data_IF_966701544123
#
_entry.id   IF_966701544123
#
_cell.length_a   1.000
_cell.length_b   1.000
_cell.length_c   1.000
_cell.angle_alpha   90.00
_cell.angle_beta   90.00
_cell.angle_gamma   90.00
#
_symmetry.space_group_name_H-M   'P 1'
#
loop_
_entity.id
_entity.type
_entity.pdbx_description
1 polymer ?
#
# COMPACT_ATOMS: atom_id res chain seq x y z
N UNK A 1 13.54 -15.59 -1.49
CA UNK A 1 11.73 -16.26 -1.00
C UNK A 1 10.89 -14.84 -1.51
N UNK A 2 9.94 -14.43 -1.24
CA UNK A 2 8.74 -13.97 -1.16
C UNK A 2 8.01 -13.80 0.10
N UNK A 3 8.34 -12.94 1.36
CA UNK A 3 7.21 -12.96 2.65
C UNK A 3 6.42 -12.00 2.33
N UNK A 4 5.40 -12.16 2.64
CA UNK A 4 3.61 -11.25 2.95
C UNK A 4 3.52 -11.93 4.12
N UNK A 5 3.32 -10.51 4.80
CA UNK A 5 2.41 -10.30 6.19
C UNK A 5 1.39 -9.74 6.09
N UNK A 6 0.01 -9.98 6.62
CA UNK A 6 -1.01 -9.72 6.55
C UNK A 6 -1.43 -9.32 8.14
N UNK A 7 -1.78 -7.87 8.49
CA UNK A 7 -1.81 -7.56 10.34
C UNK A 7 -3.29 -6.94 9.94
N UNK A 8 -3.88 -7.68 11.41
CA UNK A 8 -5.61 -7.37 11.11
C UNK A 8 -5.64 -6.56 12.57
N UNK A 9 -7.10 -6.20 12.61
CA UNK A 9 -7.24 -5.98 14.03
C UNK A 9 -7.08 -6.74 15.09
N UNK A 10 -6.91 -6.48 16.37
CA UNK A 10 -6.58 -7.25 17.44
C UNK A 10 -5.69 -8.25 17.43
N UNK A 11 -4.61 -7.47 16.68
CA UNK A 11 -3.47 -8.23 16.51
C UNK A 11 -3.29 -9.87 15.54
N UNK A 12 -4.56 -9.85 14.98
CA UNK A 12 -4.70 -11.57 14.24
C UNK A 12 -3.93 -10.88 13.15
N UNK A 13 -3.21 -12.07 12.63
CA UNK A 13 -1.69 -12.18 11.66
C UNK A 13 -1.86 -13.37 11.05
N UNK A 14 -1.35 -12.91 9.60
CA UNK A 14 -1.00 -14.03 8.79
C UNK A 14 0.26 -13.87 7.89
N UNK A 15 1.04 -15.18 7.76
CA UNK A 15 2.20 -14.89 7.10
C UNK A 15 2.29 -16.29 6.07
N UNK A 16 3.15 -15.96 4.95
CA UNK A 16 2.96 -16.78 4.07
C UNK A 16 4.60 -16.65 3.16
N UNK A 17 5.39 -17.80 2.91
CA UNK A 17 6.70 -17.50 2.14
C UNK A 17 6.14 -17.91 0.73
N UNK A 18 6.34 -17.26 -0.27
CA UNK A 18 6.32 -17.95 -1.75
C UNK A 18 7.23 -17.70 -2.66
N UNK A 19 7.55 -19.02 -3.24
CA UNK A 19 8.55 -18.66 -4.33
C UNK A 19 8.82 -17.75 -4.98
N UNK A 20 10.00 -16.89 -4.89
CA UNK A 20 10.10 -15.78 -5.51
C UNK A 20 10.93 -16.29 -6.90
N UNK A 21 10.48 -16.42 -8.01
CA UNK A 21 11.37 -16.36 -9.00
C UNK A 21 11.36 -15.53 -10.09
N UNK A 22 12.16 -14.47 -10.96
CA UNK A 22 11.88 -13.56 -11.75
C UNK A 22 10.54 -13.33 -12.59
N UNK A 23 9.79 -14.79 -12.38
CA UNK A 23 8.49 -14.76 -13.10
C UNK A 23 7.21 -14.12 -12.68
N UNK A 24 7.35 -13.83 -10.94
CA UNK A 24 6.59 -13.54 -10.30
C UNK A 24 6.52 -12.04 -9.46
N UNK A 25 5.26 -11.63 -10.23
CA UNK A 25 5.47 -9.44 -9.75
C UNK A 25 4.63 -9.74 -8.02
N UNK A 26 4.91 -8.57 -7.64
CA UNK A 26 4.71 -8.46 -6.51
C UNK A 26 2.80 -8.62 -6.43
N UNK A 27 2.16 -8.29 -7.41
CA UNK A 27 1.25 -8.39 -7.27
C UNK A 27 0.51 -10.00 -7.67
N UNK A 28 1.19 -10.45 -8.48
CA UNK A 28 1.19 -11.99 -8.64
C UNK A 28 1.19 -12.76 -6.94
N UNK A 29 1.74 -12.12 -6.52
CA UNK A 29 2.51 -12.83 -5.08
C UNK A 29 1.63 -12.57 -4.32
N UNK A 30 0.78 -11.34 -3.92
CA UNK A 30 -0.37 -11.07 -3.06
C UNK A 30 -1.35 -11.93 -3.70
N UNK A 31 -1.86 -12.13 -4.81
CA UNK A 31 -3.16 -13.10 -5.52
C UNK A 31 -2.52 -14.59 -5.34
N UNK A 32 -1.30 -15.10 -5.28
CA UNK A 32 -0.91 -16.32 -4.58
C UNK A 32 -1.01 -16.51 -2.89
N UNK A 33 -0.64 -15.58 -2.30
CA UNK A 33 -1.09 -15.27 -0.71
C UNK A 33 -2.29 -15.59 -0.92
N UNK A 34 -3.39 -14.58 -0.96
CA UNK A 34 -4.76 -15.24 -0.90
C UNK A 34 -5.27 -15.93 -0.98
N UNK A 35 -5.07 -16.76 -2.20
CA UNK A 35 -5.72 -17.76 -2.37
C UNK A 35 -4.87 -18.90 -1.66
N UNK A 36 -4.04 -19.18 -1.05
CA UNK A 36 -2.92 -20.07 -0.07
C UNK A 36 -3.01 -19.65 1.37
N UNK A 37 -3.22 -18.38 1.75
CA UNK A 37 -3.10 -17.90 3.00
C UNK A 37 -5.11 -18.66 3.69
N UNK A 38 -4.63 -19.42 4.85
CA UNK A 38 -5.46 -19.11 5.59
C UNK A 38 -5.17 -18.88 6.96
N UNK A 39 -5.87 -17.72 7.14
CA UNK A 39 -5.62 -16.74 8.63
C UNK A 39 -5.37 -17.48 9.81
N UNK A 40 -4.10 -18.30 10.00
CA UNK A 40 -3.66 -18.72 11.53
C UNK A 40 -3.34 -17.64 12.27
N UNK A 41 -4.78 -17.60 13.27
CA UNK A 41 -4.53 -16.69 13.86
C UNK A 41 -3.56 -16.43 14.86
N UNK A 42 -2.51 -16.12 14.75
CA UNK A 42 -1.34 -15.50 15.83
C UNK A 42 -1.64 -14.53 16.19
N UNK A 43 -1.67 -14.51 17.85
CA UNK A 43 -1.79 -12.92 17.97
C UNK A 43 -0.39 -12.19 18.32
N UNK A 44 -0.29 -11.42 17.41
CA UNK A 44 1.05 -10.54 16.92
C UNK A 44 0.86 -8.80 16.99
N UNK A 45 1.49 -8.31 17.90
CA UNK A 45 1.39 -7.33 18.06
C UNK A 45 2.38 -6.75 17.11
N UNK A 46 2.01 -5.90 16.35
CA UNK A 46 2.41 -4.89 15.30
C UNK A 46 3.71 -4.51 16.06
N UNK A 47 5.20 -4.56 16.40
CA UNK A 47 6.03 -2.99 17.12
C UNK A 47 6.31 -2.16 16.56
N UNK A 48 6.33 -2.04 15.15
CA UNK A 48 7.08 -0.88 14.51
C UNK A 48 5.96 0.31 14.59
N UNK A 49 6.26 1.61 15.40
CA UNK A 49 5.88 2.84 15.29
C UNK A 49 6.35 2.99 13.38
N UNK A 50 5.26 2.89 12.53
CA UNK A 50 5.84 4.12 11.58
C UNK A 50 4.34 4.42 11.06
N UNK A 51 4.70 5.90 11.26
CA UNK A 51 3.84 6.95 10.85
C UNK A 51 3.63 6.96 9.58
N UNK A 52 1.60 6.94 9.47
CA UNK A 52 0.93 6.68 8.31
C UNK A 52 1.51 7.64 7.27
N UNK A 53 1.70 9.31 7.75
CA UNK A 53 1.93 10.05 7.49
C UNK A 53 3.49 10.37 6.39
N UNK A 54 4.58 9.17 6.61
CA UNK A 54 5.72 9.66 6.41
C UNK A 54 6.00 8.44 5.52
N UNK A 55 4.97 7.64 5.05
CA UNK A 55 4.82 6.08 3.39
C UNK A 55 4.69 7.07 2.58
N UNK A 56 6.00 6.77 1.51
CA UNK A 56 5.50 7.06 0.21
C UNK A 56 4.39 6.83 -0.71
N UNK A 57 4.15 7.55 -1.14
CA UNK A 57 2.73 7.22 -1.68
C UNK A 57 3.46 6.77 -3.53
N UNK A 58 2.64 6.03 -4.34
CA UNK A 58 2.94 6.48 -5.80
C UNK A 58 1.89 7.06 -6.60
N UNK A 59 0.90 7.85 -6.11
CA UNK A 59 -0.02 8.71 -6.80
C UNK A 59 -0.02 10.00 -5.87
N UNK A 60 0.03 11.08 -7.10
CA UNK A 60 -0.79 12.15 -6.88
C UNK A 60 -1.97 12.43 -6.70
N UNK A 61 -2.26 13.71 -5.89
CA UNK A 61 -3.94 13.89 -5.66
C UNK A 61 -4.92 13.77 -6.66
N UNK A 62 -4.79 14.28 -8.01
CA UNK A 62 -5.12 13.64 -9.62
C UNK A 62 -5.42 12.00 -9.91
N UNK A 63 -4.62 11.07 -9.41
CA UNK A 63 -4.61 9.66 -9.01
C UNK A 63 -5.68 9.16 -7.86
N UNK A 64 -5.85 10.45 -7.46
CA UNK A 64 -7.16 9.62 -6.48
C UNK A 64 -8.42 9.61 -6.97
N UNK A 65 -9.24 8.88 -7.24
CA UNK A 65 -10.24 8.61 -8.09
C UNK A 65 -11.56 9.57 -7.45
N UNK A 66 -11.51 8.74 -6.10
CA UNK A 66 -13.31 9.66 -5.41
C UNK A 66 -12.91 9.47 -4.29
N UNK A 67 -13.48 10.65 -3.84
CA UNK A 67 -13.50 11.71 -2.37
C UNK A 67 -14.59 10.74 -1.59
N UNK A 68 -15.39 10.57 -2.91
CA UNK A 68 -16.95 9.82 -1.92
C UNK A 68 -16.66 8.09 -1.64
N UNK A 69 -15.77 8.00 -2.38
CA UNK A 69 -15.11 6.24 -1.89
C UNK A 69 -14.29 6.59 -0.66
N UNK A 70 -13.62 7.44 0.07
CA UNK A 70 -12.85 7.95 0.88
C UNK A 70 -14.14 7.84 1.99
N UNK A 71 -15.49 9.13 1.71
CA UNK A 71 -16.39 9.64 2.71
C UNK A 71 -17.50 8.23 2.92
N UNK A 72 -16.89 7.16 2.38
CA UNK A 72 -17.90 5.76 2.30
C UNK A 72 -17.09 5.20 3.59
N UNK A 73 -15.72 4.76 3.14
CA UNK A 73 -14.92 4.18 4.16
C UNK A 73 -14.74 5.03 5.50
N UNK A 74 -15.21 6.34 5.54
CA UNK A 74 -15.23 6.89 6.87
C UNK A 74 -16.59 6.60 7.46
N UNK A 75 -17.37 6.79 7.17
CA UNK A 75 -18.72 6.19 8.36
C UNK A 75 -18.41 4.61 8.31
N UNK A 76 -18.14 3.50 7.34
CA UNK A 76 -17.50 2.92 7.89
C UNK A 76 -16.53 2.40 8.99
N UNK A 77 -15.56 3.16 9.61
CA UNK A 77 -14.33 3.44 10.11
C UNK A 77 -15.19 3.54 11.36
N UNK A 78 -15.99 5.26 11.48
CA UNK A 78 -16.72 5.26 12.70
C UNK A 78 -17.81 4.56 13.22
N UNK A 79 -18.26 3.40 12.32
CA UNK A 79 -19.30 2.22 12.36
C UNK A 79 -18.79 1.74 13.66
N UNK A 80 -17.23 1.64 13.25
CA UNK A 80 -16.28 0.40 13.91
C UNK A 80 -15.98 -0.96 13.22
N UNK A 81 -16.15 -0.59 11.78
CA UNK A 81 -15.51 -1.43 10.76
C UNK A 81 -14.25 -0.94 10.47
N UNK A 82 -13.24 -1.79 10.50
CA UNK A 82 -11.99 -1.84 9.74
C UNK A 82 -12.61 -1.74 7.85
N UNK A 83 -11.43 -1.67 6.74
CA UNK A 83 -11.69 -1.66 5.68
C UNK A 83 -11.05 -2.92 5.29
N UNK A 84 -11.23 -3.56 4.61
CA UNK A 84 -10.99 -4.95 3.87
C UNK A 84 -11.14 -4.99 2.49
N UNK A 85 -10.56 -5.64 1.37
CA UNK A 85 -11.07 -5.97 0.27
C UNK A 85 -12.13 -7.10 0.02
N UNK A 86 -12.66 -7.03 -0.95
CA UNK A 86 -13.74 -8.37 -1.02
C UNK A 86 -13.93 -9.46 -0.76
N UNK A 87 -12.52 -10.25 -0.94
CA UNK A 87 -11.79 -11.51 -0.25
C UNK A 87 -11.80 -11.33 1.44
N UNK A 88 -11.58 -10.10 2.01
CA UNK A 88 -11.45 -10.49 3.63
C UNK A 88 -10.00 -9.90 4.00
N UNK A 89 -8.78 -9.61 2.55
CA UNK A 89 -7.88 -9.29 3.36
C UNK A 89 -7.87 -7.71 3.60
N UNK A 90 -6.16 -7.16 4.00
CA UNK A 90 -6.32 -5.43 4.10
C UNK A 90 -6.25 -5.04 2.56
N UNK A 91 -6.63 -3.84 2.65
CA UNK A 91 -6.41 -3.19 1.46
C UNK A 91 -5.32 -2.35 1.13
N UNK A 92 -4.83 -2.32 2.26
CA UNK A 92 -3.27 -1.62 2.67
C UNK A 92 -2.19 -2.41 2.59
N UNK A 93 -1.78 -2.20 1.11
CA UNK A 93 -0.14 -2.92 0.59
C UNK A 93 1.13 -2.14 0.94
N UNK A 94 2.04 -2.52 1.73
CA UNK A 94 3.02 -1.99 1.73
C UNK A 94 4.58 -2.43 1.53
N UNK A 95 4.98 -1.70 0.47
CA UNK A 95 6.38 -2.66 0.19
C UNK A 95 7.54 -1.74 0.72
N UNK A 96 8.98 -2.45 1.65
CA UNK A 96 10.13 -1.74 1.68
C UNK A 96 11.13 -1.54 1.34
N UNK A 97 11.74 -0.58 0.61
CA UNK A 97 12.86 -0.38 -0.07
C UNK A 97 14.35 -0.82 0.68
N UNK A 98 15.44 -0.60 -0.33
CA UNK A 98 16.47 -1.09 0.13
C UNK A 98 17.37 -0.07 1.14
N UNK A 99 16.55 1.40 0.85
CA UNK A 99 17.00 2.31 1.44
C UNK A 99 15.77 2.48 3.22
N UNK A 100 15.57 1.36 3.79
CA UNK A 100 14.65 1.24 4.48
C UNK A 100 13.49 2.62 4.26
N UNK A 101 12.78 2.57 3.59
CA UNK A 101 11.89 3.47 3.60
C UNK A 101 10.63 2.50 3.11
N UNK A 102 9.19 2.89 3.74
CA UNK A 102 7.84 2.26 4.04
C UNK A 102 6.71 3.11 1.87
N UNK A 103 6.77 2.47 1.02
CA UNK A 103 5.84 2.81 0.19
C UNK A 103 4.86 2.20 0.49
N UNK A 104 3.60 2.82 -0.34
CA UNK A 104 1.98 2.51 -0.69
C UNK A 104 2.42 1.97 -1.31
N UNK A 105 2.09 0.90 -1.54
CA UNK A 105 2.23 0.03 -2.85
C UNK A 105 0.67 -0.33 -3.75
N UNK A 106 -0.20 -0.19 -2.90
CA UNK A 106 -1.65 -0.03 -2.59
C UNK A 106 -2.51 0.11 -1.79
N UNK A 107 -3.85 0.93 -1.68
CA UNK A 107 -5.26 1.49 -0.68
C UNK A 107 -4.76 2.79 -0.31
N UNK A 108 -4.87 3.59 -1.18
CA UNK A 108 -4.10 4.82 -0.80
C UNK A 108 -5.48 5.21 -0.44
N UNK A 109 -6.77 5.02 -1.09
CA UNK A 109 -8.19 5.55 -0.21
C UNK A 109 -8.05 4.95 0.95
N UNK A 110 -7.88 4.19 1.13
CA UNK A 110 -8.07 3.37 2.68
C UNK A 110 -6.89 4.35 3.31
N UNK A 111 -5.91 4.10 3.43
CA UNK A 111 -4.88 4.83 3.86
C UNK A 111 -5.09 6.50 4.64
N UNK A 112 -5.98 6.84 3.56
CA UNK A 112 -5.94 8.53 3.76
C UNK A 112 -7.76 8.89 4.56
N UNK A 113 -8.76 7.50 4.10
CA UNK A 113 -9.57 7.32 5.13
C UNK A 113 -9.34 7.25 7.06
N UNK A 114 -8.28 6.38 7.00
CA UNK A 114 -8.00 5.67 8.33
C UNK A 114 -7.07 7.25 8.72
N UNK A 115 -6.10 7.76 8.45
CA UNK A 115 -5.59 9.44 8.46
C UNK A 115 -6.44 9.97 9.14
N UNK A 116 -7.53 10.45 8.24
CA UNK A 116 -9.22 11.55 8.62
C UNK A 116 -9.55 11.20 9.61
N UNK A 117 -9.70 9.70 10.23
CA UNK A 117 -10.19 9.20 11.37
C UNK A 117 -8.93 9.27 12.53
N UNK A 118 -8.01 10.51 12.28
CA UNK A 118 -6.84 10.49 13.14
C UNK A 118 -6.33 9.28 13.99
N UNK A 119 -6.03 8.17 12.39
CA UNK A 119 -5.10 7.40 13.06
C UNK A 119 -3.52 7.64 12.48
N UNK A 120 -2.55 7.59 13.24
CA UNK A 120 -1.27 8.03 13.26
C UNK A 120 -0.48 7.13 12.85
N UNK A 121 -0.54 5.66 13.22
CA UNK A 121 0.57 4.82 12.85
C UNK A 121 0.27 3.53 12.38
N UNK A 122 0.72 2.75 11.95
CA UNK A 122 0.76 1.72 10.96
C UNK A 122 0.03 0.45 12.13
N UNK A 123 0.69 0.71 12.84
CA UNK A 123 -0.08 -1.00 13.93
C UNK A 123 -1.28 -0.50 14.05
N UNK A 124 -1.90 0.65 14.48
CA UNK A 124 -3.09 0.80 14.30
C UNK A 124 -4.61 0.78 13.07
N UNK A 125 -3.72 0.41 11.87
CA UNK A 125 -5.07 -0.02 10.74
C UNK A 125 -4.32 -1.75 10.46
N UNK A 126 -5.56 -2.46 9.57
CA UNK A 126 -5.57 -3.41 8.99
C UNK A 126 -4.21 -3.07 7.58
N UNK A 127 -3.10 -4.02 7.28
CA UNK A 127 -2.14 -3.82 6.04
C UNK A 127 -1.45 -4.67 5.97
N UNK A 128 -0.78 -5.06 4.49
CA UNK A 128 -0.21 -6.25 4.07
C UNK A 128 1.49 -5.21 4.35
N UNK A 129 2.01 -6.24 4.52
CA UNK A 129 3.94 -5.95 4.41
C UNK A 129 4.65 -6.90 3.41
N UNK A 130 4.99 -6.62 1.78
CA UNK A 130 5.51 -7.68 1.58
C UNK A 130 7.16 -7.24 1.19
N UNK A 131 7.79 -8.09 1.10
CA UNK A 131 9.07 -8.11 1.16
C UNK A 131 9.82 -9.16 0.56
N UNK A 132 11.19 -9.44 0.74
CA UNK A 132 11.70 -10.47 0.14
C UNK A 132 12.52 -10.83 0.77
N UNK A 133 12.29 -12.42 1.51
CA UNK A 133 12.82 -12.84 2.77
C UNK A 133 14.52 -12.93 2.91
N UNK A 134 14.86 -13.19 2.20
CA UNK A 134 16.59 -13.20 2.18
C UNK A 134 16.97 -11.62 2.61
N UNK A 135 16.72 -10.43 1.98
CA UNK A 135 16.80 -9.07 1.87
C UNK A 135 16.14 -7.96 2.53
N UNK A 136 15.05 -8.40 3.07
CA UNK A 136 13.46 -7.72 4.01
C UNK A 136 13.09 -6.98 3.12
N UNK A 137 13.69 -6.24 1.72
CA UNK A 137 13.06 -5.05 1.15
C UNK A 137 12.97 -5.70 -0.49
N UNK A 138 12.62 -4.93 -1.50
CA UNK A 138 11.99 -5.00 -2.80
C UNK A 138 13.71 -4.14 -3.07
N UNK A 139 13.38 -4.38 -4.86
CA UNK A 139 14.73 -3.76 -5.52
C UNK A 139 14.00 -2.61 -6.46
N UNK A 140 14.22 -1.74 -7.01
CA UNK A 140 13.77 -1.01 -7.80
C UNK A 140 13.11 -1.30 -8.75
N UNK A 141 13.62 -2.68 -9.33
CA UNK A 141 12.96 -3.09 -10.39
C UNK A 141 11.18 -3.65 -10.22
N UNK A 142 11.47 -4.46 -9.25
CA UNK A 142 10.21 -4.84 -8.61
C UNK A 142 9.33 -3.99 -8.03
N UNK A 143 9.68 -2.19 -7.50
CA UNK A 143 9.17 -1.17 -7.47
C UNK A 143 8.66 -0.95 -8.79
N UNK A 144 9.74 -0.97 -9.98
CA UNK A 144 9.16 -0.13 -11.46
C UNK A 144 7.60 -1.19 -11.65
N UNK A 145 7.46 -2.42 -11.35
CA UNK A 145 6.29 -2.83 -11.91
C UNK A 145 4.84 -1.98 -11.74
N UNK A 146 4.99 -1.48 -10.54
CA UNK A 146 3.61 -0.47 -10.48
C UNK A 146 3.17 0.81 -11.39
N UNK A 147 4.50 1.33 -12.09
CA UNK A 147 4.42 1.68 -13.52
C UNK A 147 4.19 0.98 -14.62
N UNK A 148 3.97 -0.60 -14.55
CA UNK A 148 3.30 -1.01 -15.61
C UNK A 148 4.30 -0.54 -16.97
N UNK A 149 3.24 -0.77 -17.73
CA UNK A 149 3.77 -0.38 -19.29
C UNK A 149 4.90 0.55 -19.31
N UNK A 150 4.83 1.43 -18.41
CA UNK A 150 5.70 3.05 -18.44
C UNK A 150 7.19 2.84 -17.47
N UNK A 151 7.27 1.70 -16.92
CA UNK A 151 8.72 1.14 -16.57
C UNK A 151 9.79 1.44 -16.71
N UNK A 152 9.94 0.98 -18.36
CA UNK A 152 11.27 0.96 -19.08
C UNK A 152 11.15 2.64 -19.56
N UNK A 153 10.14 3.60 -19.04
CA UNK A 153 10.57 5.04 -19.33
C UNK A 153 11.22 5.81 -17.86
N UNK A 154 11.38 4.82 -16.88
CA UNK A 154 11.58 5.54 -15.73
C UNK A 154 13.03 5.13 -15.27
N UNK A 155 14.14 6.27 -15.22
CA UNK A 155 15.04 6.41 -14.77
C UNK A 155 15.17 6.05 -13.34
N UNK A 156 14.82 6.78 -12.50
CA UNK A 156 14.25 7.48 -11.09
C UNK A 156 13.33 7.07 -10.68
N UNK A 157 12.61 6.30 -10.23
CA UNK A 157 11.34 6.02 -9.80
C UNK A 157 10.65 6.56 -8.75
N UNK A 158 11.61 7.46 -7.81
CA UNK A 158 11.42 8.46 -7.04
C UNK A 158 10.80 9.76 -7.66
N UNK A 159 11.20 9.75 -8.62
CA UNK A 159 10.45 11.31 -9.35
C UNK A 159 9.42 11.21 -10.24
N UNK A 160 8.87 10.26 -10.25
CA UNK A 160 7.70 9.82 -10.85
C UNK A 160 6.44 9.02 -9.68
N UNK A 161 5.13 9.33 -10.42
CA UNK A 161 3.77 9.11 -10.13
C UNK A 161 3.20 8.19 -10.92
N UNK A 162 2.26 7.54 -11.08
CA UNK A 162 1.49 6.83 -11.78
C UNK A 162 -0.15 7.74 -11.85
N UNK A 163 -1.07 8.37 -12.72
CA UNK A 163 -2.35 8.38 -12.67
C UNK A 163 -2.82 7.23 -13.43
N UNK A 164 -3.63 6.28 -13.07
CA UNK A 164 -4.27 4.85 -13.67
C UNK A 164 -5.42 5.42 -14.52
N UNK A 165 -6.02 6.68 -14.63
CA UNK A 165 -7.09 7.32 -14.70
C UNK A 165 -6.96 8.25 -15.68
N UNK A 166 -5.53 8.69 -15.91
CA UNK A 166 -5.79 9.82 -17.23
C UNK A 166 -5.19 8.70 -18.32
N UNK A 167 -5.40 9.21 -19.27
CA UNK A 167 -5.40 8.44 -20.97
C UNK A 167 -3.58 8.30 -20.63
N UNK A 168 -3.97 7.04 -21.21
CA UNK A 168 -2.20 6.08 -21.08
C UNK A 168 -1.27 6.76 -21.21
N UNK A 169 -1.06 7.96 -22.34
CA UNK A 169 0.01 8.51 -22.45
C UNK A 169 0.28 9.82 -21.34
N UNK A 170 -0.56 9.96 -20.61
CA UNK A 170 -0.41 11.03 -19.65
C UNK A 170 -0.71 10.47 -18.60
N UNK A 171 -0.61 9.56 -17.91
CA UNK A 171 -0.43 8.07 -17.00
C UNK A 171 0.55 8.56 -16.03
N UNK A 172 2.00 8.52 -16.47
CA UNK A 172 3.35 9.20 -15.79
C UNK A 172 3.45 9.99 -15.58
N UNK A 173 3.23 10.53 -14.46
CA UNK A 173 3.44 12.08 -14.20
C UNK A 173 4.67 12.22 -13.48
N UNK A 174 4.76 13.02 -12.72
CA UNK A 174 5.95 13.98 -12.04
C UNK A 174 5.18 14.07 -11.01
N UNK A 175 6.28 13.31 -9.73
CA UNK A 175 5.94 13.47 -8.66
C UNK A 175 5.60 15.25 -8.05
N UNK A 176 4.77 14.86 -6.94
CA UNK A 176 4.43 16.50 -6.74
C UNK A 176 3.98 15.90 -5.05
N UNK A 177 3.48 15.01 -4.43
CA UNK A 177 3.21 14.37 -3.00
C UNK A 177 4.04 13.36 -2.92
N UNK A 178 5.46 14.03 -2.30
CA UNK A 178 6.03 12.46 -1.47
C UNK A 178 5.88 11.47 -0.83
N UNK A 179 5.13 11.57 -0.15
CA UNK A 179 4.08 11.18 1.17
C UNK A 179 3.23 11.25 1.23
N UNK A 180 2.68 10.28 1.90
CA UNK A 180 1.17 10.23 2.32
C UNK A 180 0.54 11.56 3.41
N UNK A 181 1.24 11.51 3.88
CA UNK A 181 1.06 13.31 4.51
C UNK A 181 0.74 14.07 3.44
N UNK A 182 1.52 14.63 2.56
CA UNK A 182 1.73 15.44 1.56
C UNK A 182 0.35 15.14 0.85
N UNK A 183 0.25 14.19 0.28
CA UNK A 183 -1.08 13.73 -0.07
C UNK A 183 -2.66 13.86 0.26
N UNK A 184 -2.49 13.72 1.65
CA UNK A 184 -3.14 14.10 3.04
C UNK A 184 -3.78 15.82 2.94
N UNK A 185 -2.81 16.25 2.77
CA UNK A 185 -3.08 17.85 3.34
C UNK A 185 -3.51 18.95 1.53
N UNK A 186 -3.31 17.72 0.54
CA UNK A 186 -3.66 18.52 -0.86
C UNK A 186 -4.83 18.01 -1.23
N UNK A 187 -5.45 16.66 -0.27
CA UNK A 187 -6.52 16.12 -0.09
C UNK A 187 -7.75 17.19 0.40
N UNK A 188 -7.49 16.99 1.93
CA UNK A 188 -8.01 17.58 2.95
C UNK A 188 -8.71 19.13 2.82
N UNK A 189 -7.83 20.33 1.47
CA UNK A 189 -8.57 21.29 1.21
C UNK A 189 -9.71 21.01 0.19
N UNK A 190 -10.35 19.81 -0.07
CA UNK A 190 -11.10 19.59 -1.40
C UNK A 190 -12.34 18.78 -0.53
N UNK A 191 -11.89 17.68 0.61
CA UNK A 191 -12.68 17.34 1.53
C UNK A 191 -14.31 18.18 2.32
#
# INVERSE_FOLDING_TARGET
MRKIEAYYPEGKFCSLEIPHNRNISIYESVEVFKKRSNPKIILKKSAEYIPLKSIINLHNNDGIQSLERIKSMIKDIISGKDIFSSDGFPNIKLVKTEDNEWILFDGHHTMLAYIIMGREFLHEVPHMIIKNQDKEHVNSEEISVFFGEHADKIKNWKEHVINWQAEKEKQLCKRVQNNVGELFESIKRIL
#
